data_IF_119611437560
#
_entry.id   IF_119611437560
#
_cell.length_a   1.000
_cell.length_b   1.000
_cell.length_c   1.000
_cell.angle_alpha   90.00
_cell.angle_beta   90.00
_cell.angle_gamma   90.00
#
_symmetry.space_group_name_H-M   'P 1'
#
loop_
_entity.id
_entity.type
_entity.pdbx_description
1 polymer ?
#
# COMPACT_ATOMS: atom_id res chain seq x y z
N UNK A 1 11.65 -64.84 15.96
CA UNK A 1 11.87 -64.04 14.95
C UNK A 1 11.15 -64.62 13.81
N UNK A 2 10.29 -63.69 12.91
CA UNK A 2 10.25 -62.27 13.55
C UNK A 2 9.17 -61.44 12.57
N UNK A 3 8.22 -62.41 11.94
CA UNK A 3 6.95 -61.43 11.44
C UNK A 3 7.09 -61.99 9.80
N UNK A 4 6.15 -62.42 9.31
CA UNK A 4 5.40 -62.46 7.93
C UNK A 4 4.06 -61.89 8.08
N UNK A 5 3.99 -61.54 6.48
CA UNK A 5 2.98 -61.15 6.04
C UNK A 5 1.54 -60.09 6.14
N UNK A 6 1.17 -59.46 5.31
CA UNK A 6 0.03 -58.43 4.80
C UNK A 6 -0.17 -57.20 5.87
N UNK A 7 -0.94 -56.71 5.09
CA UNK A 7 -1.83 -56.54 3.83
C UNK A 7 -2.17 -55.08 3.18
N UNK A 8 -1.89 -55.11 2.05
CA UNK A 8 -2.84 -53.46 1.26
C UNK A 8 -3.91 -53.72 1.94
N UNK A 9 -4.53 -52.44 1.77
CA UNK A 9 -5.22 -51.71 2.59
C UNK A 9 -5.48 -49.88 2.25
N UNK A 10 -5.29 -50.08 1.20
CA UNK A 10 -5.78 -48.92 0.53
C UNK A 10 -7.26 -48.60 0.78
N UNK A 11 -7.86 -47.83 2.29
CA UNK A 11 -8.81 -47.71 3.08
C UNK A 11 -9.36 -46.26 2.34
N UNK A 12 -10.07 -46.50 1.40
CA UNK A 12 -11.32 -45.47 0.91
C UNK A 12 -12.41 -45.39 1.69
N UNK A 13 -11.76 -45.40 2.96
CA UNK A 13 -12.81 -45.48 4.11
C UNK A 13 -12.29 -44.48 5.59
N UNK A 14 -12.73 -43.13 5.12
CA UNK A 14 -13.61 -42.44 5.87
C UNK A 14 -13.31 -41.28 5.12
N UNK A 15 -13.29 -40.62 3.90
CA UNK A 15 -13.10 -39.44 3.65
C UNK A 15 -14.32 -38.43 3.31
N UNK A 16 -16.00 -39.23 3.87
CA UNK A 16 -16.64 -38.32 3.97
C UNK A 16 -16.91 -37.75 6.01
N UNK A 17 -16.88 -38.66 6.38
CA UNK A 17 -16.29 -38.56 8.25
C UNK A 17 -15.17 -36.97 8.57
N UNK A 18 -14.22 -36.70 8.00
CA UNK A 18 -13.29 -35.74 7.61
C UNK A 18 -13.98 -34.69 6.98
N UNK A 19 -14.70 -34.48 6.09
CA UNK A 19 -15.69 -33.21 5.62
C UNK A 19 -16.42 -32.90 6.46
N UNK A 20 -17.20 -33.32 6.86
CA UNK A 20 -18.45 -32.95 8.46
C UNK A 20 -17.97 -32.38 9.58
N UNK A 21 -18.23 -31.66 9.39
CA UNK A 21 -18.50 -29.99 10.49
C UNK A 21 -18.77 -31.09 11.62
N UNK A 22 -19.79 -31.72 11.91
CA UNK A 22 -20.12 -32.19 13.36
C UNK A 22 -19.27 -33.43 13.47
N UNK A 23 -18.32 -34.18 12.77
CA UNK A 23 -17.92 -35.31 13.28
C UNK A 23 -16.21 -34.95 14.20
N UNK A 24 -16.11 -36.24 15.02
CA UNK A 24 -14.96 -35.72 15.77
C UNK A 24 -13.61 -35.68 15.32
N UNK A 25 -13.87 -36.32 13.81
CA UNK A 25 -12.45 -36.32 12.78
C UNK A 25 -12.47 -35.16 11.67
N UNK A 26 -13.54 -34.39 12.19
CA UNK A 26 -13.51 -33.12 11.48
C UNK A 26 -11.91 -32.53 11.17
N UNK A 27 -11.67 -32.22 9.55
CA UNK A 27 -10.00 -31.76 9.03
C UNK A 27 -10.66 -30.39 8.59
N UNK A 28 -10.24 -29.45 9.53
CA UNK A 28 -10.61 -27.92 8.52
C UNK A 28 -9.83 -27.69 7.49
N UNK A 29 -8.72 -27.83 7.65
CA UNK A 29 -7.53 -27.86 6.10
C UNK A 29 -8.23 -28.50 5.18
N UNK A 30 -8.63 -29.35 5.04
CA UNK A 30 -8.93 -30.24 3.62
C UNK A 30 -10.66 -29.86 3.86
N UNK A 31 -10.98 -29.40 4.47
CA UNK A 31 -12.74 -28.73 4.20
C UNK A 31 -12.74 -27.40 3.61
N UNK A 32 -11.45 -26.89 4.00
CA UNK A 32 -11.50 -25.40 2.77
C UNK A 32 -11.20 -25.42 1.81
N UNK A 33 -10.70 -26.47 1.09
CA UNK A 33 -9.87 -26.61 -0.10
C UNK A 33 -10.38 -27.71 -1.00
N UNK A 34 -11.48 -28.96 0.03
CA UNK A 34 -12.76 -29.14 -0.67
C UNK A 34 -13.78 -28.42 -1.37
N UNK A 35 -14.41 -29.00 -2.77
CA UNK A 35 -15.58 -28.38 -3.19
C UNK A 35 -16.98 -29.26 -2.75
N UNK A 36 -16.73 -30.38 -2.43
CA UNK A 36 -17.56 -31.61 -1.51
C UNK A 36 -18.41 -31.35 -0.42
N UNK A 37 -17.75 -30.11 0.28
CA UNK A 37 -18.15 -29.18 1.80
C UNK A 37 -19.40 -29.37 2.08
N UNK A 38 -20.21 -29.94 3.00
CA UNK A 38 -21.30 -29.43 2.96
C UNK A 38 -21.56 -28.30 4.36
N UNK A 39 -22.53 -27.63 4.36
CA UNK A 39 -22.33 -26.77 5.67
C UNK A 39 -23.68 -27.06 6.05
N UNK A 40 -23.67 -27.19 7.47
CA UNK A 40 -24.64 -27.95 8.53
C UNK A 40 -25.75 -26.81 7.96
N UNK A 41 -26.10 -25.49 7.83
CA UNK A 41 -26.72 -24.91 7.89
C UNK A 41 -26.78 -23.72 6.70
N UNK A 42 -27.26 -24.03 5.55
CA UNK A 42 -26.76 -23.42 4.23
C UNK A 42 -27.10 -22.18 4.22
N UNK A 43 -28.38 -21.97 4.41
CA UNK A 43 -29.01 -20.12 5.85
C UNK A 43 -28.42 -19.40 6.39
N UNK A 44 -27.23 -20.01 6.65
CA UNK A 44 -26.85 -19.21 8.09
C UNK A 44 -26.57 -17.60 7.18
N UNK A 45 -26.36 -16.84 7.73
CA UNK A 45 -25.87 -15.66 7.64
C UNK A 45 -24.43 -15.22 7.64
N UNK A 46 -23.55 -15.07 6.44
CA UNK A 46 -22.30 -14.91 6.28
C UNK A 46 -21.90 -13.93 6.97
N UNK A 47 -21.06 -13.62 7.64
CA UNK A 47 -20.46 -12.23 8.38
C UNK A 47 -19.25 -11.95 7.78
N UNK A 48 -18.97 -10.41 7.66
CA UNK A 48 -17.95 -10.16 6.64
C UNK A 48 -16.52 -10.52 7.40
N UNK A 49 -16.65 -10.10 8.74
CA UNK A 49 -15.85 -10.26 9.83
C UNK A 49 -15.76 -11.29 11.20
N UNK A 50 -14.54 -11.34 11.65
CA UNK A 50 -14.91 -12.60 12.98
C UNK A 50 -15.69 -11.57 14.31
N UNK A 51 -15.14 -10.28 13.92
CA UNK A 51 -15.78 -9.64 15.50
C UNK A 51 -17.12 -9.24 15.25
N UNK A 52 -17.90 -9.61 13.73
CA UNK A 52 -19.23 -9.39 13.52
C UNK A 52 -19.81 -10.35 14.58
N UNK A 53 -19.35 -11.74 14.24
CA UNK A 53 -19.43 -13.19 14.87
C UNK A 53 -19.33 -12.96 16.29
N UNK A 54 -18.40 -12.86 16.45
CA UNK A 54 -18.23 -12.78 17.95
C UNK A 54 -19.49 -12.28 18.66
N UNK A 55 -19.44 -10.72 18.44
CA UNK A 55 -20.20 -9.81 18.85
C UNK A 55 -21.95 -10.40 19.05
N UNK A 56 -22.32 -11.09 18.29
CA UNK A 56 -23.62 -11.54 17.71
C UNK A 56 -23.85 -12.84 18.63
N UNK A 57 -22.87 -13.94 18.98
CA UNK A 57 -22.76 -14.86 19.81
C UNK A 57 -22.74 -14.52 21.10
N UNK A 58 -21.45 -13.23 21.64
CA UNK A 58 -21.58 -12.57 22.56
C UNK A 58 -22.94 -12.48 23.21
N UNK A 59 -23.93 -12.06 22.51
CA UNK A 59 -25.20 -11.50 23.06
C UNK A 59 -26.27 -12.35 22.76
N UNK A 60 -25.97 -13.47 22.01
CA UNK A 60 -26.37 -15.12 22.22
C UNK A 60 -25.91 -15.99 23.65
N UNK A 61 -25.18 -15.30 24.67
CA UNK A 61 -24.59 -16.38 25.47
C UNK A 61 -23.15 -16.38 25.32
N UNK A 62 -22.53 -16.25 23.89
CA UNK A 62 -21.16 -16.82 23.95
C UNK A 62 -20.98 -18.58 23.36
N UNK A 63 -20.09 -18.75 23.25
CA UNK A 63 -20.01 -19.98 22.56
C UNK A 63 -20.00 -21.21 23.43
N UNK A 64 -20.15 -21.27 24.72
CA UNK A 64 -20.06 -21.88 25.64
C UNK A 64 -21.22 -22.48 26.10
N UNK A 65 -22.09 -21.68 26.32
CA UNK A 65 -23.54 -21.49 26.41
C UNK A 65 -24.75 -22.42 24.90
N UNK A 66 -25.61 -23.07 25.65
CA UNK A 66 -26.18 -23.45 24.57
C UNK A 66 -27.60 -22.75 24.21
N UNK A 67 -27.32 -22.70 23.00
CA UNK A 67 -28.81 -21.89 22.17
C UNK A 67 -30.23 -21.85 23.13
N UNK A 68 -30.72 -20.81 23.48
CA UNK A 68 -31.83 -20.64 24.32
C UNK A 68 -33.04 -19.71 23.63
N UNK A 69 -33.82 -20.36 23.72
CA UNK A 69 -35.07 -19.47 22.63
C UNK A 69 -35.73 -18.42 23.24
N UNK A 70 -35.30 -18.24 24.59
CA UNK A 70 -36.17 -17.52 25.73
C UNK A 70 -35.16 -16.01 26.26
N UNK A 71 -34.01 -16.08 25.94
CA UNK A 71 -33.03 -15.22 25.75
C UNK A 71 -33.60 -14.49 24.18
N UNK A 72 -33.41 -15.11 23.21
CA UNK A 72 -33.72 -14.60 21.67
C UNK A 72 -34.77 -13.59 21.94
N UNK A 73 -36.12 -14.32 22.75
CA UNK A 73 -37.62 -13.36 22.70
C UNK A 73 -37.12 -12.24 23.83
N UNK A 74 -36.54 -12.73 24.73
CA UNK A 74 -35.52 -11.03 25.56
C UNK A 74 -35.33 -10.25 25.09
N UNK A 75 -34.33 -10.75 24.38
CA UNK A 75 -33.85 -9.44 23.17
C UNK A 75 -34.60 -9.04 22.28
N UNK A 76 -35.12 -9.49 21.37
CA UNK A 76 -36.49 -9.67 20.72
C UNK A 76 -36.99 -8.28 21.43
N UNK A 77 -37.92 -8.49 22.57
CA UNK A 77 -38.51 -7.86 23.33
C UNK A 77 -38.24 -6.46 23.76
N UNK A 78 -36.54 -6.59 23.97
CA UNK A 78 -35.92 -5.20 24.59
C UNK A 78 -35.56 -4.58 23.49
N UNK A 79 -35.19 -4.98 22.12
CA UNK A 79 -35.52 -4.15 20.98
C UNK A 79 -36.60 -3.86 20.41
N UNK A 80 -37.81 -3.90 20.73
CA UNK A 80 -39.01 -4.13 20.55
C UNK A 80 -39.41 -2.70 21.86
N UNK A 81 -38.96 -1.70 22.76
CA UNK A 81 -39.42 -1.31 23.42
C UNK A 81 -39.58 0.15 22.45
N UNK A 82 -41.07 0.65 22.51
CA UNK A 82 -41.79 1.29 22.12
C UNK A 82 -40.82 2.63 22.48
N UNK A 83 -40.57 3.64 21.11
CA UNK A 83 -40.07 4.81 21.44
C UNK A 83 -40.73 5.71 22.28
N UNK A 84 -40.59 6.27 23.38
CA UNK A 84 -41.08 6.87 24.08
C UNK A 84 -41.96 8.28 23.21
N UNK A 85 -43.06 8.67 23.79
CA UNK A 85 -43.91 9.46 22.97
C UNK A 85 -43.41 10.68 22.49
N UNK A 86 -43.35 10.96 21.05
CA UNK A 86 -42.62 11.85 20.47
C UNK A 86 -42.52 13.83 21.08
N UNK A 87 -43.53 13.56 22.14
CA UNK A 87 -43.69 15.31 22.51
C UNK A 87 -43.14 15.50 23.60
N UNK A 88 -42.77 15.21 24.46
CA UNK A 88 -41.85 15.52 25.61
C UNK A 88 -39.81 15.12 24.78
N UNK A 89 -39.41 16.55 24.95
CA UNK A 89 -38.01 15.96 24.94
C UNK A 89 -37.59 15.75 26.00
N UNK A 90 -36.67 14.95 26.45
CA UNK A 90 -36.52 14.75 27.84
C UNK A 90 -35.32 16.00 28.06
N UNK A 91 -35.52 16.87 28.93
CA UNK A 91 -34.87 17.95 29.30
C UNK A 91 -34.26 17.62 30.48
N UNK A 92 -32.95 16.91 30.53
CA UNK A 92 -31.99 16.85 31.12
C UNK A 92 -31.73 17.46 31.76
N UNK A 93 -32.16 17.83 33.26
CA UNK A 93 -31.58 18.41 34.60
C UNK A 93 -30.13 18.85 34.49
N UNK A 94 -29.29 19.20 34.20
CA UNK A 94 -28.01 19.09 33.74
C UNK A 94 -27.86 20.94 34.71
N UNK A 95 -27.14 20.66 35.88
CA UNK A 95 -26.65 21.79 36.23
C UNK A 95 -25.70 22.53 35.18
N UNK A 96 -25.45 24.28 34.85
CA UNK A 96 -24.30 24.35 33.57
C UNK A 96 -23.27 23.72 33.83
N UNK A 97 -22.98 23.34 34.67
CA UNK A 97 -21.50 22.78 34.94
C UNK A 97 -21.47 21.26 34.42
N UNK A 98 -22.56 20.31 34.21
CA UNK A 98 -22.77 19.21 34.02
C UNK A 98 -23.31 19.15 32.62
N UNK A 99 -23.68 19.67 32.13
CA UNK A 99 -23.86 20.18 30.61
C UNK A 99 -22.81 19.45 29.58
N UNK A 100 -23.64 19.00 28.20
CA UNK A 100 -22.61 18.65 27.23
C UNK A 100 -21.35 19.49 27.51
N UNK A 101 -20.08 19.27 27.40
CA UNK A 101 -18.65 19.99 27.38
C UNK A 101 -18.90 20.26 25.61
N UNK A 102 -18.62 21.35 25.41
CA UNK A 102 -18.92 21.91 23.72
C UNK A 102 -17.44 21.16 23.50
N UNK A 103 -17.37 20.35 22.80
CA UNK A 103 -16.39 19.65 22.10
C UNK A 103 -15.67 20.81 21.27
N UNK A 104 -14.83 21.42 21.43
CA UNK A 104 -14.41 22.25 20.71
C UNK A 104 -13.59 20.99 19.69
N UNK A 105 -13.67 21.63 18.51
CA UNK A 105 -13.75 20.76 17.12
C UNK A 105 -11.79 20.70 16.96
N UNK A 106 -11.24 19.10 17.39
CA UNK A 106 -10.31 18.76 17.31
C UNK A 106 -9.02 19.56 16.14
N UNK A 107 -8.38 20.43 16.84
CA UNK A 107 -7.34 21.56 16.25
C UNK A 107 -6.56 20.26 15.04
N UNK A 108 -6.68 19.00 15.07
CA UNK A 108 -5.92 18.44 14.33
C UNK A 108 -6.31 18.31 12.83
N UNK A 109 -7.19 19.01 12.06
CA UNK A 109 -7.20 19.42 10.91
C UNK A 109 -7.12 21.11 10.58
N UNK A 110 -6.59 21.74 11.23
CA UNK A 110 -5.55 22.90 11.02
C UNK A 110 -4.63 23.48 10.77
N UNK A 111 -3.43 21.60 10.53
CA UNK A 111 -1.84 22.22 10.62
C UNK A 111 -1.93 21.19 9.01
N UNK A 112 -2.31 21.35 8.10
CA UNK A 112 -2.17 21.13 6.41
C UNK A 112 -0.58 21.19 5.96
N UNK A 113 -0.61 21.03 4.65
CA UNK A 113 0.62 21.81 4.30
C UNK A 113 0.60 22.78 3.52
N UNK A 114 -0.62 23.02 2.60
CA UNK A 114 -1.11 24.31 1.92
C UNK A 114 -1.05 25.76 3.41
N UNK A 115 -1.95 24.78 4.28
CA UNK A 115 -1.62 26.30 5.60
C UNK A 115 0.43 26.55 5.95
N UNK A 116 1.18 25.82 5.29
CA UNK A 116 2.70 25.76 5.98
C UNK A 116 3.00 26.20 5.01
N UNK A 117 2.72 25.94 3.63
CA UNK A 117 3.20 26.93 2.77
C UNK A 117 2.66 28.30 2.19
N UNK A 118 1.77 28.53 2.84
CA UNK A 118 1.25 30.21 3.09
C UNK A 118 1.81 31.06 4.16
N UNK A 119 2.02 29.98 5.22
CA UNK A 119 3.07 30.81 6.26
C UNK A 119 4.54 31.40 5.83
N UNK A 120 4.93 30.43 4.37
CA UNK A 120 6.26 30.78 4.54
C UNK A 120 7.41 29.74 5.51
N UNK A 121 8.46 29.37 4.61
CA UNK A 121 9.67 28.81 4.92
C UNK A 121 10.54 29.54 5.34
N UNK A 122 11.57 29.61 5.98
CA UNK A 122 12.43 30.52 6.20
C UNK A 122 13.91 29.59 5.98
N UNK A 123 14.62 29.96 5.25
CA UNK A 123 16.24 29.28 5.13
C UNK A 123 16.02 28.41 4.01
N UNK A 124 16.79 27.07 3.77
CA UNK A 124 16.88 26.64 2.91
C UNK A 124 15.58 26.13 2.16
N UNK A 125 14.47 25.52 2.80
CA UNK A 125 13.41 25.95 2.72
C UNK A 125 12.86 26.39 1.82
N UNK A 126 12.78 27.95 2.13
CA UNK A 126 12.29 28.97 1.92
C UNK A 126 12.74 29.18 0.82
N UNK A 127 14.39 28.82 0.19
CA UNK A 127 14.56 29.06 -0.98
C UNK A 127 14.23 27.73 -2.44
N UNK A 128 13.71 26.63 -1.71
CA UNK A 128 12.75 25.58 -2.41
C UNK A 128 11.37 26.24 -2.61
N UNK A 129 10.59 26.77 -1.23
CA UNK A 129 9.44 27.24 -1.47
C UNK A 129 9.70 28.66 -3.33
N UNK A 130 10.37 29.72 -3.31
CA UNK A 130 10.77 30.94 -4.18
C UNK A 130 11.08 30.18 -5.68
N UNK A 131 11.73 28.57 -5.47
CA UNK A 131 11.65 27.68 -6.57
C UNK A 131 10.40 27.17 -6.98
N UNK A 132 9.83 26.68 -6.08
CA UNK A 132 8.17 26.50 -6.53
C UNK A 132 7.52 27.52 -6.84
N UNK A 133 7.32 28.40 -6.56
CA UNK A 133 6.21 29.79 -6.67
C UNK A 133 6.62 30.04 -8.08
N UNK A 134 7.94 30.72 -8.56
CA UNK A 134 8.81 30.66 -9.55
C UNK A 134 9.06 29.69 -10.87
N UNK A 135 8.07 28.39 -10.42
CA UNK A 135 7.67 27.07 -11.37
C UNK A 135 9.53 26.99 -12.18
N UNK A 136 10.42 27.31 -10.76
CA UNK A 136 11.94 27.02 -11.63
C UNK A 136 11.79 25.34 -11.54
N UNK A 137 12.50 24.73 -13.08
CA UNK A 137 13.45 23.00 -13.19
C UNK A 137 14.92 23.24 -12.10
N UNK A 138 14.27 22.17 -11.20
CA UNK A 138 15.30 21.81 -10.21
C UNK A 138 15.85 20.64 -10.35
N UNK A 139 16.85 20.47 -10.20
CA UNK A 139 17.83 19.09 -10.36
C UNK A 139 18.10 18.65 -9.04
N UNK A 140 17.37 17.15 -8.44
CA UNK A 140 17.63 16.78 -7.22
C UNK A 140 18.50 14.91 -7.20
N UNK A 141 19.20 15.17 -6.80
CA UNK A 141 20.57 14.42 -6.29
C UNK A 141 20.17 13.18 -6.06
N UNK A 142 19.66 12.18 -6.33
CA UNK A 142 19.01 10.86 -5.36
C UNK A 142 19.88 9.85 -5.34
N UNK A 143 20.38 9.57 -3.70
CA UNK A 143 21.21 8.68 -3.00
C UNK A 143 20.75 7.43 -3.58
N UNK A 144 21.89 6.45 -3.11
CA UNK A 144 21.96 4.90 -3.30
C UNK A 144 22.00 4.38 -2.44
N UNK A 145 22.50 3.12 -1.65
CA UNK A 145 22.52 2.10 -0.28
C UNK A 145 24.15 2.79 -0.61
N UNK A 146 25.33 2.74 -1.01
CA UNK A 146 26.35 3.50 -0.56
C UNK A 146 26.69 4.81 -2.13
N UNK A 147 27.01 6.15 -1.75
CA UNK A 147 26.77 7.45 -2.84
C UNK A 147 25.35 7.52 -3.70
N UNK A 148 25.39 8.29 -4.89
CA UNK A 148 24.49 9.00 -5.23
C UNK A 148 24.28 7.75 -6.84
N UNK A 149 22.65 7.83 -6.74
CA UNK A 149 22.47 6.61 -7.99
C UNK A 149 22.34 7.53 -9.40
N UNK A 150 21.96 8.78 -9.06
CA UNK A 150 21.65 9.45 -10.18
C UNK A 150 20.94 10.75 -9.97
N UNK A 151 20.09 11.47 -10.91
CA UNK A 151 19.55 12.87 -10.72
C UNK A 151 17.89 12.60 -11.55
N UNK A 152 17.16 13.63 -11.13
CA UNK A 152 15.77 13.85 -11.38
C UNK A 152 15.94 15.65 -11.55
N UNK A 153 15.27 15.48 -12.95
CA UNK A 153 15.28 17.26 -13.10
C UNK A 153 13.92 17.00 -13.77
N UNK A 154 13.06 18.24 -13.02
CA UNK A 154 11.77 18.62 -13.47
C UNK A 154 11.35 20.30 -12.34
N UNK A 155 10.25 20.13 -13.15
CA UNK A 155 9.58 21.47 -12.38
C UNK A 155 9.13 21.05 -10.86
N UNK A 156 9.40 22.15 -10.01
CA UNK A 156 9.00 21.91 -8.82
C UNK A 156 7.55 21.98 -8.05
N UNK A 157 6.58 21.28 -8.42
CA UNK A 157 4.99 21.65 -7.66
C UNK A 157 4.80 21.58 -6.33
N UNK A 158 5.27 20.89 -5.42
CA UNK A 158 5.05 21.14 -4.07
C UNK A 158 6.49 19.74 -3.18
N UNK A 159 6.17 20.54 -1.82
CA UNK A 159 7.67 20.26 -1.36
C UNK A 159 6.94 20.11 0.62
N UNK A 160 7.75 19.64 1.24
CA UNK A 160 6.94 19.12 2.56
C UNK A 160 8.49 19.28 3.31
N UNK A 161 8.29 19.61 4.76
CA UNK A 161 9.26 19.57 5.70
C UNK A 161 10.43 18.53 5.23
N UNK A 162 9.76 17.29 5.45
CA UNK A 162 10.88 16.12 5.32
C UNK A 162 11.11 15.68 3.65
N UNK A 163 11.74 16.96 2.68
CA UNK A 163 12.40 17.05 1.57
C UNK A 163 11.21 16.10 0.88
N UNK A 164 10.50 15.44 1.12
CA UNK A 164 9.47 15.08 -0.13
C UNK A 164 9.07 15.79 -0.90
N UNK A 165 9.35 16.30 -2.66
CA UNK A 165 9.16 16.69 -3.72
C UNK A 165 8.47 15.90 -4.69
N UNK A 166 7.16 17.09 -5.12
CA UNK A 166 6.46 16.73 -6.15
C UNK A 166 6.94 17.86 -7.04
N UNK A 167 6.74 16.82 -8.53
CA UNK A 167 7.81 17.03 -9.70
C UNK A 167 6.97 16.70 -10.77
N UNK A 168 6.50 17.95 -11.37
CA UNK A 168 5.81 17.56 -12.89
C UNK A 168 7.15 17.66 -14.34
N UNK A 169 6.72 16.97 -15.47
CA UNK A 169 7.99 17.15 -16.57
C UNK A 169 9.12 16.68 -16.31
N UNK A 170 9.19 15.58 -15.43
CA UNK A 170 10.51 14.49 -14.96
C UNK A 170 11.17 13.86 -16.22
N UNK A 171 12.53 14.65 -15.79
CA UNK A 171 13.37 13.72 -16.64
C UNK A 171 14.55 12.69 -15.48
N UNK A 172 14.60 11.58 -15.30
CA UNK A 172 15.47 10.74 -14.62
C UNK A 172 16.41 10.10 -15.10
N UNK A 173 17.50 10.57 -14.87
CA UNK A 173 18.74 10.08 -15.11
C UNK A 173 19.51 9.05 -14.16
N UNK A 174 19.78 8.01 -14.26
CA UNK A 174 20.77 7.39 -13.60
C UNK A 174 21.19 6.11 -14.45
N UNK A 175 22.56 5.71 -13.52
CA UNK A 175 24.06 4.85 -13.69
C UNK A 175 23.63 3.36 -13.67
N UNK A 176 23.52 2.78 -14.05
CA UNK A 176 23.44 1.33 -14.14
C UNK A 176 24.42 0.67 -15.07
N UNK A 177 24.94 -0.74 -14.36
CA UNK A 177 26.00 -1.77 -14.87
C UNK A 177 25.48 -2.37 -15.98
N UNK A 178 25.95 -2.52 -17.54
CA UNK A 178 25.61 -3.16 -18.24
C UNK A 178 25.16 -5.13 -17.84
N UNK A 179 24.15 -5.30 -18.45
CA UNK A 179 23.59 -7.01 -17.87
C UNK A 179 24.77 -7.65 -18.33
N UNK A 180 25.53 -7.57 -18.71
CA UNK A 180 26.87 -9.07 -18.48
C UNK A 180 27.67 -8.73 -17.68
N UNK A 181 27.70 -6.96 -16.83
CA UNK A 181 28.93 -7.15 -16.15
C UNK A 181 28.11 -6.76 -14.78
N UNK A 182 26.59 -7.14 -14.72
CA UNK A 182 26.14 -7.20 -13.29
C UNK A 182 26.23 -8.08 -12.62
N UNK A 183 26.45 -8.86 -11.48
CA UNK A 183 26.64 -9.78 -10.50
C UNK A 183 25.05 -10.51 -10.50
N UNK A 184 24.52 -11.33 -10.87
CA UNK A 184 23.22 -11.92 -10.94
C UNK A 184 23.70 -13.11 -10.30
N UNK A 185 24.18 -13.20 -9.15
CA UNK A 185 24.04 -14.17 -7.98
C UNK A 185 22.30 -15.67 -8.22
N UNK A 186 22.15 -15.47 -9.15
CA UNK A 186 20.94 -16.78 -9.27
C UNK A 186 21.61 -17.19 -10.25
N UNK A 187 20.90 -18.85 -9.61
CA UNK A 187 21.45 -20.11 -10.27
C UNK A 187 21.57 -20.32 -11.73
N UNK A 188 22.09 -20.53 -12.53
CA UNK A 188 22.20 -20.37 -14.23
C UNK A 188 20.84 -21.04 -14.73
N UNK A 189 20.85 -22.46 -14.04
CA UNK A 189 19.57 -23.06 -14.86
C UNK A 189 18.07 -22.39 -14.36
N UNK A 190 18.02 -21.32 -13.51
CA UNK A 190 16.85 -20.70 -12.87
C UNK A 190 16.47 -19.82 -14.34
N UNK A 191 17.54 -19.35 -14.79
CA UNK A 191 17.67 -17.87 -15.60
C UNK A 191 17.05 -18.15 -17.14
N UNK A 192 15.58 -17.92 -17.17
CA UNK A 192 15.51 -17.85 -18.74
C UNK A 192 16.27 -16.91 -19.46
N UNK A 193 16.34 -17.03 -20.72
CA UNK A 193 17.12 -15.80 -21.92
C UNK A 193 16.05 -14.62 -21.35
N UNK A 194 16.81 -13.01 -21.44
CA UNK A 194 16.02 -12.10 -21.35
C UNK A 194 14.52 -12.20 -22.26
N UNK A 195 13.10 -12.28 -22.19
CA UNK A 195 11.82 -11.94 -23.01
C UNK A 195 11.38 -10.79 -22.69
N UNK A 196 11.14 -9.77 -23.79
CA UNK A 196 10.36 -8.81 -23.55
C UNK A 196 9.09 -9.19 -23.24
N UNK A 197 8.72 -8.37 -21.97
CA UNK A 197 7.60 -8.45 -21.54
C UNK A 197 6.04 -7.32 -21.67
N UNK A 198 6.79 -6.83 -23.18
CA UNK A 198 5.87 -4.89 -23.33
C UNK A 198 4.72 -5.64 -23.30
N UNK A 199 4.02 -6.61 -24.07
CA UNK A 199 3.09 -6.66 -24.22
C UNK A 199 2.11 -7.43 -23.13
N UNK A 200 2.41 -7.78 -22.43
CA UNK A 200 1.95 -8.76 -21.04
C UNK A 200 1.88 -7.36 -20.02
N UNK A 201 2.38 -6.27 -20.36
CA UNK A 201 2.51 -5.00 -19.61
C UNK A 201 1.35 -3.96 -19.84
N UNK A 202 1.21 -3.90 -21.57
CA UNK A 202 0.22 -3.61 -22.49
C UNK A 202 -0.92 -3.87 -21.75
N UNK A 203 -1.37 -5.84 -21.66
CA UNK A 203 -2.62 -6.54 -21.30
C UNK A 203 -2.96 -5.64 -19.88
N UNK A 204 -2.40 -5.38 -19.27
CA UNK A 204 -2.05 -5.46 -17.76
C UNK A 204 -2.69 -3.81 -17.69
N UNK A 205 -2.56 -2.56 -18.55
CA UNK A 205 -3.01 -1.73 -18.73
C UNK A 205 -1.44 -0.38 -18.44
N UNK A 206 -0.37 -0.90 -18.40
CA UNK A 206 0.87 -0.30 -18.12
C UNK A 206 1.38 -0.35 -18.71
N UNK A 207 1.57 1.20 -19.08
CA UNK A 207 2.27 1.77 -20.41
C UNK A 207 3.92 2.18 -19.78
N UNK A 208 4.86 1.44 -19.90
CA UNK A 208 6.47 2.21 -19.42
C UNK A 208 6.93 3.29 -20.30
N UNK A 209 7.41 4.86 -19.87
CA UNK A 209 8.06 5.11 -20.40
C UNK A 209 9.39 4.97 -21.18
N UNK A 210 9.30 5.65 -22.54
CA UNK A 210 10.22 5.80 -23.28
C UNK A 210 11.69 5.79 -22.40
N UNK A 211 13.19 5.05 -22.82
CA UNK A 211 13.39 4.71 -22.27
C UNK A 211 14.67 5.01 -23.06
N UNK A 212 16.04 5.86 -22.94
CA UNK A 212 17.17 6.46 -23.70
C UNK A 212 18.37 5.92 -22.83
N UNK A 213 19.05 4.90 -23.41
CA UNK A 213 20.11 4.70 -22.91
C UNK A 213 21.52 5.08 -23.78
N UNK A 214 22.44 5.33 -22.92
CA UNK A 214 23.78 5.77 -23.67
C UNK A 214 24.73 5.15 -22.73
N UNK A 215 26.07 4.93 -23.80
CA UNK A 215 27.02 4.84 -22.78
C UNK A 215 27.69 5.63 -22.08
N UNK A 216 28.09 5.00 -20.63
CA UNK A 216 28.74 6.10 -19.54
C UNK A 216 30.22 6.39 -19.97
N UNK A 217 31.47 6.76 -19.88
CA UNK A 217 32.55 7.27 -20.07
C UNK A 217 33.14 6.18 -19.63
N UNK A 218 32.88 4.79 -18.85
CA UNK A 218 33.70 3.60 -19.07
C UNK A 218 32.79 2.80 -19.42
N UNK A 219 33.25 1.24 -19.40
CA UNK A 219 32.74 0.26 -20.62
C UNK A 219 31.88 -0.52 -20.08
N UNK A 220 31.83 -0.87 -18.17
CA UNK A 220 30.72 -1.32 -17.82
C UNK A 220 29.66 -0.59 -17.77
N UNK A 221 29.61 0.69 -17.66
CA UNK A 221 27.93 1.39 -17.13
C UNK A 221 27.56 2.07 -18.07
N UNK A 222 26.31 2.03 -18.03
CA UNK A 222 25.60 2.84 -19.36
C UNK A 222 24.21 3.63 -18.31
N UNK A 223 24.28 4.71 -18.70
CA UNK A 223 22.91 6.30 -18.28
C UNK A 223 21.95 5.81 -18.93
N UNK A 224 21.15 5.58 -18.41
CA UNK A 224 19.94 5.38 -18.27
C UNK A 224 19.00 6.82 -18.62
N UNK A 225 18.23 7.27 -19.41
CA UNK A 225 17.55 8.14 -18.96
C UNK A 225 15.89 8.10 -19.11
N UNK A 226 15.05 8.73 -18.75
CA UNK A 226 13.55 8.47 -19.48
C UNK A 226 12.71 9.95 -18.70
N UNK A 227 11.98 9.73 -19.51
CA UNK A 227 10.86 10.51 -19.18
C UNK A 227 9.40 10.43 -18.67
N UNK A 228 9.00 11.37 -17.06
CA UNK A 228 7.52 10.88 -16.57
C UNK A 228 7.73 12.29 -16.52
N UNK A 229 5.96 11.97 -16.55
CA UNK A 229 5.12 12.80 -16.04
C UNK A 229 4.87 13.45 -14.81
N UNK A 230 5.06 12.81 -14.30
CA UNK A 230 4.58 13.24 -12.93
C UNK A 230 5.51 12.20 -11.70
N UNK A 231 6.49 12.62 -10.58
CA UNK A 231 7.14 11.76 -9.73
C UNK A 231 7.30 12.65 -8.57
N UNK A 232 6.84 12.13 -7.45
CA UNK A 232 6.74 11.70 -5.73
C UNK A 232 8.15 11.10 -5.15
N UNK A 233 9.05 12.31 -5.19
CA UNK A 233 10.18 11.91 -4.42
C UNK A 233 10.45 11.90 -2.89
N UNK A 234 10.81 10.98 -2.21
CA UNK A 234 10.75 10.95 -1.22
C UNK A 234 11.78 11.47 -0.22
N UNK A 235 11.96 12.08 0.86
CA UNK A 235 13.12 13.02 1.14
C UNK A 235 14.37 12.43 1.60
N UNK A 236 14.02 11.25 2.42
CA UNK A 236 14.92 10.26 2.59
C UNK A 236 15.99 9.85 1.43
N UNK A 237 15.43 9.91 -0.24
CA UNK A 237 16.10 9.86 -1.16
C UNK A 237 17.36 11.00 -1.17
N UNK A 238 16.63 12.34 -0.85
CA UNK A 238 17.00 13.15 -1.57
C UNK A 238 18.55 13.45 -1.03
N UNK A 239 19.72 13.74 -1.45
CA UNK A 239 20.68 14.49 -1.04
C UNK A 239 21.03 15.74 -1.14
N UNK A 240 20.79 16.46 -2.72
CA UNK A 240 20.88 17.90 -2.65
C UNK A 240 19.90 18.09 -4.00
N UNK A 241 19.43 18.96 -3.38
CA UNK A 241 18.38 19.76 -5.09
C UNK A 241 19.12 21.11 -5.23
N UNK A 242 19.62 21.54 -6.60
CA UNK A 242 20.19 22.57 -7.03
C UNK A 242 18.95 23.65 -8.17
N UNK A 243 19.12 24.23 -8.62
CA UNK A 243 18.59 24.83 -9.80
C UNK A 243 19.29 23.90 -10.85
N UNK A 244 18.57 23.10 -12.06
CA UNK A 244 18.94 22.87 -13.28
C UNK A 244 19.65 23.91 -13.89
N UNK A 245 21.27 23.40 -14.06
CA UNK A 245 21.90 24.11 -14.91
C UNK A 245 21.45 24.24 -16.17
N UNK A 246 21.11 25.87 -16.42
CA UNK A 246 21.10 25.93 -17.92
C UNK A 246 21.98 25.01 -19.03
N UNK A 247 21.81 24.27 -20.15
CA UNK A 247 22.31 23.79 -21.02
C UNK A 247 23.45 24.05 -21.91
N UNK A 248 24.97 23.83 -21.32
CA UNK A 248 25.99 24.27 -22.29
C UNK A 248 25.47 24.24 -23.21
N UNK A 249 25.42 26.01 -23.90
CA UNK A 249 25.48 25.58 -25.59
C UNK A 249 26.69 25.48 -26.18
N UNK A 250 26.34 24.51 -26.82
CA UNK A 250 27.92 24.36 -27.78
C UNK A 250 28.55 25.35 -28.44
N UNK A 251 29.90 25.57 -28.24
CA UNK A 251 29.92 26.85 -28.66
C UNK A 251 30.84 26.27 -29.95
N UNK A 252 29.53 26.52 -31.21
CA UNK A 252 30.41 26.63 -32.35
C UNK A 252 30.87 27.67 -32.37
N UNK A 253 32.21 27.77 -32.19
CA UNK A 253 33.52 28.39 -32.88
C UNK A 253 34.62 27.36 -33.24
N UNK A 254 34.23 26.71 -34.15
CA UNK A 254 35.27 26.35 -36.00
C UNK A 254 35.75 27.82 -36.21
N UNK A 255 36.83 28.24 -35.98
CA UNK A 255 37.70 29.48 -36.22
C UNK A 255 38.38 29.01 -37.11
N UNK A 256 38.27 28.41 -38.32
CA UNK A 256 39.17 28.73 -39.59
C UNK A 256 40.08 29.96 -39.73
N UNK A 257 41.31 29.97 -39.44
CA UNK A 257 42.43 30.56 -39.61
C UNK A 257 43.61 29.75 -40.48
#
# INVERSE_FOLDING_TARGET
>A
MGNSDTDSTTSESDSSSELDVGSKRFNPLKALYSAKLKVPVPKALLHDNVSTLEGKQLTLGGFTEKFDEARIRQIRASQNKPKLAENEMPQRRFLPEQGPVTRVRSIRHTKNIFIRLEKGFEGPLGQLQRWMEDRNRVRVSIRKQKGVRGHVSGVLELFDKHWNLALSDVCETWTRRKYRYSENRQHPDSMEAPRDCSERLRRLGIVLPELKVRPADGKKNVIITRKVPQLLVKGEMVVLVTLEPGEPQASTSKGTK
#
